data_IF_465059159757
#
_entry.id   IF_465059159757
#
_cell.length_a   1.000
_cell.length_b   1.000
_cell.length_c   1.000
_cell.angle_alpha   90.00
_cell.angle_beta   90.00
_cell.angle_gamma   90.00
#
_symmetry.space_group_name_H-M   'P 1'
#
loop_
_entity.id
_entity.type
_entity.pdbx_description
1 polymer ?
#
# COMPACT_ATOMS: atom_id res chain seq x y z
N UNK A 1 13.73 48.13 6.67
CA UNK A 1 14.00 47.55 8.03
C UNK A 1 13.92 45.94 7.74
N UNK A 2 14.78 45.23 7.72
CA UNK A 2 15.07 43.45 8.59
C UNK A 2 13.78 42.60 8.93
N UNK A 3 14.52 41.48 7.86
CA UNK A 3 13.38 40.03 8.34
C UNK A 3 14.40 39.48 9.86
N UNK A 4 12.96 39.14 10.65
CA UNK A 4 13.96 38.10 11.39
C UNK A 4 13.53 37.21 11.72
N UNK A 5 14.31 36.11 11.62
CA UNK A 5 14.07 34.61 11.16
C UNK A 5 14.06 33.23 12.44
N UNK A 6 12.86 33.14 13.17
CA UNK A 6 13.46 31.97 14.17
C UNK A 6 13.24 30.74 13.54
N UNK A 7 14.84 30.19 13.38
CA UNK A 7 15.51 28.55 13.50
C UNK A 7 15.31 28.77 15.06
N UNK A 8 15.62 27.34 15.45
CA UNK A 8 15.58 26.85 16.45
C UNK A 8 14.64 25.99 17.34
N UNK A 9 14.73 24.77 17.60
CA UNK A 9 15.63 23.66 18.30
C UNK A 9 15.82 22.41 17.54
N UNK A 10 16.63 21.58 17.01
CA UNK A 10 17.09 20.31 16.94
C UNK A 10 18.12 20.07 18.22
N UNK A 11 18.16 19.31 18.76
CA UNK A 11 19.13 18.48 20.40
C UNK A 11 20.19 17.73 19.19
N UNK A 12 21.89 18.16 19.40
CA UNK A 12 22.62 17.38 18.70
C UNK A 12 23.14 16.31 19.93
N UNK A 13 23.22 15.10 19.63
CA UNK A 13 24.16 14.29 20.15
C UNK A 13 25.34 14.09 20.28
N UNK A 14 26.98 14.58 20.97
CA UNK A 14 28.02 14.57 20.62
C UNK A 14 29.01 13.31 21.11
N UNK A 15 29.68 13.11 20.35
CA UNK A 15 30.96 12.04 21.19
C UNK A 15 31.16 11.51 22.62
N UNK A 16 31.57 10.25 22.07
CA UNK A 16 33.39 9.63 22.57
C UNK A 16 33.80 10.09 23.97
N UNK A 17 34.08 9.03 25.02
CA UNK A 17 34.82 8.90 25.21
C UNK A 17 35.69 7.87 26.06
N UNK A 18 36.66 6.38 25.85
CA UNK A 18 36.96 5.73 26.88
C UNK A 18 37.82 4.55 26.18
N UNK A 19 39.12 5.32 26.14
CA UNK A 19 40.17 4.29 25.94
C UNK A 19 41.04 3.50 27.17
N UNK A 20 42.17 2.48 26.57
CA UNK A 20 42.66 2.08 27.71
C UNK A 20 42.47 0.78 28.89
N UNK A 21 43.47 -0.12 28.65
CA UNK A 21 44.45 -1.54 27.90
C UNK A 21 44.62 -2.62 28.76
N UNK A 22 45.32 -2.90 28.20
CA UNK A 22 46.61 -4.15 28.47
C UNK A 22 45.80 -5.34 28.05
N UNK A 23 46.70 -6.53 27.96
CA UNK A 23 47.90 -7.24 28.20
C UNK A 23 48.45 -8.71 27.74
N UNK A 24 49.27 -9.69 26.86
CA UNK A 24 50.55 -9.01 26.27
C UNK A 24 50.92 -10.38 25.62
N UNK A 25 51.62 -10.67 24.59
CA UNK A 25 52.45 -12.08 23.53
C UNK A 25 51.63 -13.05 23.89
N UNK A 26 51.88 -13.47 22.64
CA UNK A 26 52.97 -14.88 22.65
C UNK A 26 53.10 -15.44 21.19
N UNK A 27 53.77 -15.28 20.67
CA UNK A 27 53.85 -16.16 19.03
C UNK A 27 53.51 -17.41 18.42
N UNK A 28 53.73 -17.26 17.71
CA UNK A 28 54.50 -18.32 16.47
C UNK A 28 53.62 -19.19 15.54
N UNK A 29 54.29 -18.82 14.18
CA UNK A 29 53.48 -20.06 12.77
C UNK A 29 52.69 -20.18 12.33
N UNK A 30 52.44 -19.18 11.42
CA UNK A 30 51.78 -20.07 10.11
C UNK A 30 52.31 -19.14 8.70
N UNK A 31 53.19 -20.24 8.35
CA UNK A 31 52.67 -21.03 7.04
C UNK A 31 52.42 -20.29 5.62
N UNK A 32 53.30 -20.55 4.55
CA UNK A 32 53.46 -20.13 3.28
C UNK A 32 52.67 -19.34 2.27
N UNK A 33 52.23 -18.42 2.41
CA UNK A 33 51.20 -17.75 1.12
C UNK A 33 51.58 -18.70 0.05
N UNK A 34 50.30 -19.52 -0.21
CA UNK A 34 49.92 -20.08 -1.36
C UNK A 34 48.97 -18.81 -2.20
N UNK A 35 49.44 -18.59 -3.96
CA UNK A 35 48.44 -17.66 -4.81
C UNK A 35 47.19 -17.99 -4.71
N UNK A 36 46.37 -16.84 -4.79
CA UNK A 36 44.88 -16.89 -4.76
C UNK A 36 44.35 -17.93 -5.89
N UNK A 37 43.71 -19.21 -5.73
CA UNK A 37 42.82 -19.80 -6.56
C UNK A 37 42.39 -19.02 -7.49
N UNK A 38 42.49 -18.43 -8.79
CA UNK A 38 41.28 -17.97 -9.73
C UNK A 38 40.56 -18.73 -9.91
N UNK A 39 39.14 -18.41 -9.42
CA UNK A 39 37.92 -18.97 -9.37
C UNK A 39 37.45 -18.76 -10.77
N UNK A 40 37.56 -19.21 -11.83
CA UNK A 40 36.99 -19.50 -13.02
C UNK A 40 35.37 -19.44 -12.54
N UNK A 41 34.62 -17.77 -13.08
CA UNK A 41 33.46 -17.83 -12.72
C UNK A 41 32.86 -18.76 -14.02
N UNK A 42 32.36 -19.96 -13.99
CA UNK A 42 31.65 -21.27 -15.09
C UNK A 42 30.73 -19.93 -14.99
N UNK A 43 30.35 -19.27 -16.13
CA UNK A 43 28.90 -18.54 -16.19
C UNK A 43 27.85 -19.94 -16.80
N UNK A 44 27.52 -20.48 -16.15
CA UNK A 44 27.16 -21.82 -16.27
C UNK A 44 26.00 -21.35 -15.56
N UNK A 45 24.92 -20.29 -15.75
CA UNK A 45 23.72 -20.54 -15.09
C UNK A 45 22.83 -20.85 -15.26
N UNK A 46 22.36 -22.07 -14.92
CA UNK A 46 21.37 -23.15 -15.77
C UNK A 46 19.95 -22.72 -15.74
N UNK A 47 19.48 -22.53 -17.05
CA UNK A 47 18.25 -21.55 -17.23
C UNK A 47 16.87 -22.29 -16.36
N UNK A 48 16.67 -23.59 -16.11
CA UNK A 48 15.97 -24.50 -15.67
C UNK A 48 16.06 -24.15 -14.11
N UNK A 49 17.26 -23.76 -13.41
CA UNK A 49 16.73 -23.35 -11.65
C UNK A 49 15.85 -22.11 -11.96
N UNK A 50 15.96 -21.01 -12.95
CA UNK A 50 15.76 -19.49 -12.67
C UNK A 50 14.08 -19.62 -13.22
N UNK A 51 13.71 -20.73 -13.74
CA UNK A 51 11.98 -20.86 -14.15
C UNK A 51 11.35 -21.59 -13.12
N UNK A 52 11.79 -22.60 -12.80
CA UNK A 52 11.90 -23.24 -11.54
C UNK A 52 11.47 -22.33 -9.96
N UNK A 53 12.01 -21.68 -9.82
CA UNK A 53 12.27 -20.35 -8.90
C UNK A 53 11.26 -19.87 -8.58
N UNK A 54 11.12 -19.01 -10.09
CA UNK A 54 9.38 -18.22 -10.38
C UNK A 54 8.27 -19.01 -10.35
N UNK A 55 8.10 -20.20 -11.01
CA UNK A 55 6.96 -20.89 -10.61
C UNK A 55 6.82 -21.08 -9.39
N UNK A 56 7.80 -21.48 -8.14
CA UNK A 56 7.37 -21.36 -7.33
C UNK A 56 7.04 -20.39 -6.41
N UNK A 57 8.12 -18.92 -6.85
CA UNK A 57 7.19 -17.67 -5.99
C UNK A 57 5.60 -17.86 -6.55
N UNK A 58 5.39 -18.17 -7.98
CA UNK A 58 3.83 -17.93 -7.94
C UNK A 58 3.14 -19.19 -7.43
N UNK A 59 3.50 -19.63 -6.95
CA UNK A 59 2.68 -21.09 -5.89
C UNK A 59 2.79 -20.29 -4.82
N UNK A 60 3.75 -19.29 -3.79
CA UNK A 60 3.42 -19.21 -2.52
C UNK A 60 2.54 -17.50 -2.76
N UNK A 61 2.63 -17.00 -4.14
CA UNK A 61 1.48 -15.66 -3.95
C UNK A 61 0.21 -16.57 -4.12
N UNK A 62 -0.10 -17.75 -4.82
CA UNK A 62 -1.06 -18.00 -4.76
C UNK A 62 -1.80 -18.31 -3.83
N UNK A 63 -1.11 -19.03 -2.65
CA UNK A 63 -1.32 -19.40 -1.15
C UNK A 63 -1.58 -17.95 -0.60
N UNK A 64 -1.21 -17.18 -1.04
CA UNK A 64 -1.80 -15.45 0.06
C UNK A 64 -2.34 -15.02 -0.72
N UNK A 65 -2.59 -15.27 -2.47
CA UNK A 65 -4.13 -14.54 -2.71
C UNK A 65 -5.43 -14.27 -2.02
N UNK A 66 -6.13 -15.49 -1.91
CA UNK A 66 -7.25 -15.22 -0.80
C UNK A 66 -7.27 -14.45 -0.21
N UNK A 67 -6.33 -14.49 1.42
CA UNK A 67 -6.45 -14.09 2.21
C UNK A 67 -6.52 -12.66 1.86
N UNK A 68 -5.17 -12.24 1.15
CA UNK A 68 -5.44 -10.90 0.88
C UNK A 68 -6.90 -9.96 0.20
N UNK A 69 -6.95 -11.08 -0.76
CA UNK A 69 -8.34 -9.81 -1.45
C UNK A 69 -9.53 -10.38 -0.40
N UNK A 70 -9.61 -10.66 0.36
CA UNK A 70 -10.64 -10.93 1.70
C UNK A 70 -10.75 -10.04 2.19
N UNK A 71 -9.54 -9.78 2.84
CA UNK A 71 -8.66 -9.03 3.67
C UNK A 71 -9.13 -7.38 2.92
N UNK A 72 -8.91 -7.35 1.71
CA UNK A 72 -9.36 -5.94 1.07
C UNK A 72 -10.67 -5.66 0.89
N UNK A 73 -11.47 -6.96 0.79
CA UNK A 73 -13.26 -6.58 0.71
C UNK A 73 -13.72 -6.39 1.74
N UNK A 74 -13.28 -6.91 3.15
CA UNK A 74 -13.35 -6.14 4.61
C UNK A 74 -13.36 -5.22 4.25
N UNK A 75 -11.80 -4.75 4.39
CA UNK A 75 -10.91 -3.04 4.40
C UNK A 75 -11.90 -2.37 3.29
N UNK A 76 -12.74 -2.46 2.38
CA UNK A 76 -13.79 -1.67 1.50
C UNK A 76 -14.85 -1.44 2.39
N UNK A 77 -15.40 -2.90 3.08
CA UNK A 77 -16.71 -2.18 4.03
C UNK A 77 -16.39 -1.24 4.46
N UNK A 78 -16.03 -1.47 5.28
CA UNK A 78 -15.49 -0.71 7.01
C UNK A 78 -15.40 0.86 6.32
N UNK A 79 -14.05 1.05 5.24
CA UNK A 79 -13.95 2.20 4.66
C UNK A 79 -15.06 3.04 3.95
N UNK A 80 -15.64 2.16 3.38
CA UNK A 80 -17.42 2.83 2.88
C UNK A 80 -18.10 2.84 4.07
N UNK A 81 -17.99 2.55 4.76
CA UNK A 81 -18.87 2.98 6.10
C UNK A 81 -18.21 3.78 6.71
N UNK A 82 -17.16 4.12 7.14
CA UNK A 82 -16.55 5.23 7.88
C UNK A 82 -16.85 6.48 6.44
N UNK A 83 -16.52 6.71 5.42
CA UNK A 83 -17.22 7.61 4.37
C UNK A 83 -18.12 7.99 4.15
N UNK A 84 -19.25 7.19 4.48
CA UNK A 84 -20.68 7.78 4.21
C UNK A 84 -20.82 8.28 6.32
N UNK A 85 -19.94 8.02 6.95
CA UNK A 85 -20.40 8.38 8.10
C UNK A 85 -19.76 9.80 8.26
N UNK A 86 -18.73 10.02 7.83
CA UNK A 86 -18.12 11.39 7.41
C UNK A 86 -18.95 12.27 6.36
N UNK A 87 -19.16 11.65 5.42
CA UNK A 87 -20.20 12.77 4.40
C UNK A 87 -21.63 12.99 5.02
N UNK A 88 -22.32 12.32 6.28
CA UNK A 88 -23.48 12.51 6.98
C UNK A 88 -23.31 14.20 7.60
N UNK A 89 -22.04 13.67 8.33
CA UNK A 89 -21.47 14.57 9.29
C UNK A 89 -20.82 15.93 8.91
N UNK A 90 -20.46 15.99 7.69
CA UNK A 90 -20.02 16.99 6.29
C UNK A 90 -20.77 17.80 5.87
N UNK A 91 -22.40 17.00 5.47
CA UNK A 91 -23.16 17.27 5.51
C UNK A 91 -23.83 18.57 6.47
N UNK A 92 -23.97 17.95 7.88
CA UNK A 92 -24.64 18.76 8.76
C UNK A 92 -23.47 19.93 8.83
N UNK A 93 -22.63 19.88 8.95
CA UNK A 93 -21.62 21.14 9.00
C UNK A 93 -21.77 21.98 7.63
N UNK A 94 -21.77 21.71 6.98
CA UNK A 94 -22.35 22.42 5.83
C UNK A 94 -24.05 23.33 6.22
N UNK A 95 -24.75 22.56 6.34
CA UNK A 95 -26.14 22.83 6.77
C UNK A 95 -26.07 23.96 8.03
N UNK A 96 -25.18 23.52 8.64
CA UNK A 96 -25.04 24.85 10.36
C UNK A 96 -23.99 25.98 9.67
N UNK A 97 -23.29 25.99 9.13
CA UNK A 97 -22.34 26.99 8.26
C UNK A 97 -22.06 28.06 7.75
N UNK A 98 -23.31 27.73 6.16
CA UNK A 98 -23.67 28.04 5.32
C UNK A 98 -25.37 28.28 5.28
N UNK A 99 -26.03 29.57 5.18
CA UNK A 99 -27.04 29.45 4.58
C UNK A 99 -27.56 29.02 3.32
N UNK A 100 -28.58 28.77 2.73
CA UNK A 100 -28.77 28.52 1.94
C UNK A 100 -28.86 29.23 0.99
N UNK A 101 -29.10 29.13 -0.31
CA UNK A 101 -29.27 29.88 -1.56
C UNK A 101 -30.79 31.27 -1.28
N UNK A 102 -31.62 30.79 -0.56
CA UNK A 102 -32.95 31.15 -0.21
C UNK A 102 -32.95 31.92 1.04
N UNK A 103 -31.55 32.12 1.75
CA UNK A 103 -31.48 32.58 2.86
C UNK A 103 -31.22 31.76 4.36
N UNK A 104 -31.46 32.20 5.34
CA UNK A 104 -31.37 30.91 7.10
C UNK A 104 -32.75 30.53 6.70
N UNK A 105 -32.54 29.07 6.67
CA UNK A 105 -33.50 28.49 7.32
C UNK A 105 -33.84 28.18 8.20
N UNK A 106 -34.96 27.29 8.67
CA UNK A 106 -35.05 26.59 9.91
C UNK A 106 -33.91 26.70 11.01
N UNK A 107 -33.38 25.83 10.86
CA UNK A 107 -32.10 25.05 11.69
C UNK A 107 -30.95 26.58 11.90
N UNK A 108 -30.94 27.29 10.95
CA UNK A 108 -30.41 28.89 11.05
C UNK A 108 -31.26 29.54 12.17
N UNK A 109 -32.28 29.94 12.12
CA UNK A 109 -33.37 30.31 13.24
C UNK A 109 -33.47 30.41 13.99
N UNK A 110 -33.31 29.09 14.35
CA UNK A 110 -33.21 28.24 15.94
C UNK A 110 -31.98 28.34 16.34
N UNK A 111 -30.92 28.26 15.70
CA UNK A 111 -29.38 28.84 15.97
C UNK A 111 -29.51 30.36 17.07
N UNK A 112 -29.97 31.27 16.00
CA UNK A 112 -29.95 33.01 15.93
C UNK A 112 -30.38 33.10 17.35
N UNK A 113 -31.54 32.36 18.14
CA UNK A 113 -32.19 32.43 19.07
C UNK A 113 -31.31 32.41 19.94
N UNK A 114 -30.32 31.80 19.87
CA UNK A 114 -29.71 30.98 20.83
C UNK A 114 -27.47 31.23 20.86
N UNK A 115 -27.18 32.49 21.36
CA UNK A 115 -26.06 32.68 21.03
C UNK A 115 -24.99 32.09 21.27
N UNK A 116 -24.26 31.47 20.21
CA UNK A 116 -22.73 30.72 20.79
C UNK A 116 -22.90 29.39 20.05
N UNK A 117 -24.52 29.12 20.15
CA UNK A 117 -24.50 27.39 19.78
C UNK A 117 -24.70 27.02 18.30
N UNK A 118 -24.40 27.69 17.16
CA UNK A 118 -23.68 27.53 16.21
C UNK A 118 -22.23 26.99 16.40
N UNK A 119 -21.50 27.48 17.17
CA UNK A 119 -20.16 27.35 17.23
C UNK A 119 -19.77 26.39 18.30
N UNK A 120 -20.64 25.96 19.43
CA UNK A 120 -20.51 24.96 19.88
C UNK A 120 -21.28 23.90 18.77
N UNK A 121 -21.84 24.00 18.15
CA UNK A 121 -22.33 22.85 17.01
C UNK A 121 -21.40 22.36 16.07
N UNK A 122 -20.97 23.22 15.56
CA UNK A 122 -19.75 23.24 14.60
C UNK A 122 -18.83 22.56 15.32
N UNK A 123 -18.28 22.94 16.08
CA UNK A 123 -17.34 22.26 17.47
C UNK A 123 -16.92 20.88 17.47
N UNK A 124 -18.17 20.29 17.61
CA UNK A 124 -18.83 18.59 18.17
C UNK A 124 -18.72 18.09 16.83
N UNK A 125 -19.71 18.46 15.78
CA UNK A 125 -19.29 18.21 14.53
C UNK A 125 -18.30 17.72 13.81
N UNK A 126 -17.08 19.05 13.94
CA UNK A 126 -15.53 19.15 13.15
C UNK A 126 -14.66 17.76 13.68
N UNK A 127 -14.96 17.81 14.96
CA UNK A 127 -14.24 16.87 16.20
C UNK A 127 -14.64 15.84 15.96
N UNK A 128 -16.20 14.91 15.66
CA UNK A 128 -15.94 13.94 15.24
C UNK A 128 -16.15 13.87 13.48
N UNK A 129 -15.88 14.80 12.90
CA UNK A 129 -15.13 13.92 11.73
C UNK A 129 -13.50 14.00 11.74
N UNK A 130 -13.13 14.70 12.54
CA UNK A 130 -11.68 14.64 12.63
C UNK A 130 -11.62 13.34 13.18
N UNK A 131 -12.34 12.24 14.39
CA UNK A 131 -12.17 11.04 14.80
C UNK A 131 -12.57 10.67 13.42
N UNK A 132 -13.53 10.42 12.90
CA UNK A 132 -13.27 9.68 11.92
C UNK A 132 -12.14 9.77 10.97
N UNK A 133 -11.37 10.40 10.85
CA UNK A 133 -10.65 10.55 9.85
C UNK A 133 -9.42 9.55 10.26
N UNK A 134 -8.94 10.07 11.49
CA UNK A 134 -8.07 9.29 12.77
C UNK A 134 -8.53 7.93 12.53
N UNK A 135 -9.49 7.47 12.94
CA UNK A 135 -10.30 5.83 12.94
C UNK A 135 -9.88 4.94 11.10
N UNK A 136 -10.18 5.81 10.27
CA UNK A 136 -10.00 5.50 9.21
C UNK A 136 -8.04 5.76 8.86
N UNK A 137 -7.15 6.41 8.91
CA UNK A 137 -6.33 6.31 8.93
C UNK A 137 -5.64 5.47 9.73
N UNK A 138 -6.25 5.06 10.81
CA UNK A 138 -5.95 3.96 11.65
C UNK A 138 -6.48 2.07 10.76
N UNK A 139 -7.36 2.19 10.49
CA UNK A 139 -7.76 0.96 9.79
C UNK A 139 -6.72 0.74 8.50
N UNK A 140 -6.07 1.91 7.29
CA UNK A 140 -5.40 1.87 6.54
C UNK A 140 -4.42 1.27 7.21
N UNK A 141 -3.47 1.87 8.24
CA UNK A 141 -2.53 1.32 8.74
C UNK A 141 -2.38 -0.11 9.83
N UNK A 142 -3.49 -0.56 10.02
CA UNK A 142 -3.47 -1.80 9.99
C UNK A 142 -3.36 -2.87 8.57
N UNK A 143 -4.45 -2.59 7.83
CA UNK A 143 -4.55 -3.07 6.46
C UNK A 143 -3.02 -3.58 6.38
N UNK A 144 -2.25 -1.81 5.93
CA UNK A 144 -0.63 -1.98 5.56
C UNK A 144 0.23 -2.97 6.35
N UNK A 145 0.28 -2.57 7.55
CA UNK A 145 0.42 -3.98 8.10
C UNK A 145 0.41 -5.16 8.14
N UNK A 146 -0.70 -5.98 7.94
CA UNK A 146 -0.85 -7.30 7.60
C UNK A 146 -0.82 -7.33 6.54
N UNK A 147 -0.49 -6.83 5.70
CA UNK A 147 -1.18 -7.26 3.87
C UNK A 147 -0.32 -6.76 3.09
N UNK A 148 0.26 -5.39 3.61
CA UNK A 148 1.51 -5.09 2.19
C UNK A 148 2.57 -5.77 1.34
N UNK A 149 3.24 -6.22 3.00
CA UNK A 149 4.33 -7.06 2.05
C UNK A 149 3.86 -8.58 1.26
N UNK A 150 2.71 -9.58 1.47
CA UNK A 150 1.91 -9.50 1.06
C UNK A 150 1.68 -9.48 -0.79
N UNK A 151 1.09 -8.53 -0.61
CA UNK A 151 0.24 -7.53 -2.12
C UNK A 151 2.07 -7.39 -2.64
N UNK A 152 3.11 -7.08 -1.91
CA UNK A 152 4.53 -6.62 -2.55
C UNK A 152 5.53 -7.94 -3.01
N UNK A 153 5.03 -9.06 -2.45
CA UNK A 153 5.51 -10.11 -2.51
C UNK A 153 5.09 -10.75 -3.68
N UNK A 154 3.71 -10.88 -3.90
CA UNK A 154 2.36 -11.44 -5.36
C UNK A 154 2.96 -10.38 -6.54
N UNK A 155 2.65 -9.47 -6.45
CA UNK A 155 2.98 -8.40 -7.34
C UNK A 155 4.82 -8.70 -8.23
N UNK A 156 5.67 -9.13 -7.32
CA UNK A 156 7.36 -8.89 -7.13
C UNK A 156 7.25 -10.56 -7.72
N UNK A 157 6.68 -11.63 -7.70
CA UNK A 157 6.64 -13.00 -8.16
C UNK A 157 5.61 -13.18 -9.83
N UNK A 158 5.06 -12.46 -9.75
CA UNK A 158 4.09 -12.35 -10.99
C UNK A 158 5.04 -12.00 -11.93
N UNK A 159 5.22 -10.35 -11.55
CA UNK A 159 6.27 -9.61 -12.75
C UNK A 159 7.78 -10.69 -12.99
N UNK A 160 8.52 -10.98 -11.71
CA UNK A 160 9.33 -12.06 -11.96
C UNK A 160 8.94 -13.19 -12.99
N UNK A 161 7.77 -14.25 -13.24
CA UNK A 161 7.42 -14.77 -13.88
C UNK A 161 7.17 -14.60 -15.41
N UNK A 162 6.30 -13.70 -15.07
CA UNK A 162 6.11 -12.73 -16.31
C UNK A 162 7.75 -12.26 -16.85
N UNK A 163 8.19 -11.61 -16.51
CA UNK A 163 9.83 -11.29 -17.15
C UNK A 163 10.56 -12.36 -17.71
N UNK A 164 10.55 -14.02 -17.31
CA UNK A 164 11.32 -15.01 -17.46
C UNK A 164 11.02 -15.55 -18.88
N UNK A 165 9.13 -15.02 -18.99
CA UNK A 165 8.91 -15.88 -20.10
C UNK A 165 8.53 -14.85 -21.35
N UNK A 166 8.78 -13.45 -21.46
CA UNK A 166 9.09 -12.46 -22.28
C UNK A 166 10.63 -12.83 -22.78
N UNK A 167 11.75 -13.14 -21.62
CA UNK A 167 12.96 -13.29 -21.94
C UNK A 167 12.94 -14.22 -22.37
N UNK A 168 12.84 -16.04 -21.77
CA UNK A 168 12.53 -17.21 -21.88
C UNK A 168 12.09 -17.38 -23.57
N UNK A 169 12.01 -16.80 -24.13
CA UNK A 169 11.09 -16.97 -25.28
C UNK A 169 11.68 -17.44 -26.93
N UNK A 170 13.30 -18.06 -26.88
CA UNK A 170 14.12 -18.44 -27.86
C UNK A 170 13.12 -18.90 -28.87
N UNK A 171 12.12 -18.64 -30.31
CA UNK A 171 12.05 -18.65 -31.58
C UNK A 171 11.71 -20.55 -31.19
N UNK A 172 11.15 -20.96 -30.73
CA UNK A 172 11.10 -22.36 -30.60
C UNK A 172 9.93 -23.02 -30.48
N UNK A 173 8.29 -22.43 -29.95
CA UNK A 173 7.39 -22.91 -30.28
C UNK A 173 6.60 -22.11 -32.12
N UNK A 174 5.80 -22.48 -32.16
CA UNK A 174 5.00 -22.44 -33.62
C UNK A 174 3.98 -21.02 -32.98
N UNK A 175 3.37 -20.60 -33.64
CA UNK A 175 2.91 -19.15 -32.68
C UNK A 175 1.19 -19.24 -32.71
N UNK A 176 0.66 -20.90 -33.22
CA UNK A 176 -0.42 -21.27 -32.31
C UNK A 176 -0.31 -21.62 -30.93
N UNK A 177 0.96 -22.02 -30.31
CA UNK A 177 1.34 -22.62 -29.22
C UNK A 177 1.65 -21.77 -27.94
N UNK A 178 1.49 -20.46 -28.44
CA UNK A 178 1.98 -19.49 -27.06
C UNK A 178 0.68 -19.67 -26.54
N UNK A 179 0.59 -20.46 -24.69
CA UNK A 179 -0.83 -20.27 -23.97
C UNK A 179 -0.78 -18.85 -23.45
N UNK A 180 -1.01 -18.13 -24.37
CA UNK A 180 -2.10 -16.57 -23.94
C UNK A 180 -2.36 -16.56 -22.56
N UNK A 181 -3.16 -17.73 -22.53
CA UNK A 181 -3.94 -17.62 -21.31
C UNK A 181 -3.62 -17.01 -19.47
N UNK A 182 -2.41 -18.13 -19.32
CA UNK A 182 -2.18 -17.76 -18.56
C UNK A 182 -0.82 -16.48 -18.44
N UNK A 183 -0.26 -15.96 -19.47
CA UNK A 183 0.48 -14.42 -19.51
C UNK A 183 -0.85 -13.28 -19.28
N UNK A 184 -1.78 -13.22 -20.04
CA UNK A 184 -3.21 -12.68 -19.71
C UNK A 184 -3.06 -12.38 -18.24
N UNK A 185 -3.84 -14.08 -17.48
CA UNK A 185 -4.23 -14.35 -16.24
C UNK A 185 -2.86 -13.60 -15.02
N UNK A 186 -1.90 -13.75 -15.63
CA UNK A 186 -0.40 -13.08 -14.74
C UNK A 186 -0.94 -11.86 -14.89
N UNK A 187 -0.91 -10.81 -16.00
CA UNK A 187 -1.11 -9.35 -16.24
C UNK A 187 -2.38 -8.80 -15.41
N UNK A 188 -3.16 -9.65 -15.53
CA UNK A 188 -4.37 -9.39 -14.72
C UNK A 188 -4.46 -9.30 -13.35
N UNK A 189 -3.95 -10.18 -12.96
CA UNK A 189 -3.96 -10.01 -11.46
C UNK A 189 -2.74 -9.28 -11.05
N UNK A 190 -1.23 -9.01 -11.39
CA UNK A 190 -0.47 -8.02 -11.12
C UNK A 190 -1.38 -6.33 -11.22
N UNK A 191 -1.89 -6.61 -12.38
CA UNK A 191 -3.04 -4.72 -12.76
C UNK A 191 -4.12 -5.10 -11.56
N UNK A 192 -4.60 -5.91 -11.07
CA UNK A 192 -5.68 -5.82 -9.77
C UNK A 192 -4.67 -5.56 -8.56
N UNK A 193 -3.34 -5.92 -7.97
CA UNK A 193 -2.79 -5.84 -6.67
C UNK A 193 -2.33 -4.84 -7.04
N UNK A 194 -1.98 -3.88 -8.13
CA UNK A 194 -1.09 -2.66 -8.69
C UNK A 194 -3.01 -1.62 -7.88
N UNK A 195 -3.66 -1.94 -8.25
CA UNK A 195 -4.76 -1.15 -8.21
C UNK A 195 -5.89 -1.07 -6.81
N UNK A 196 -5.57 -2.43 -6.36
CA UNK A 196 -5.83 -2.72 -4.77
C UNK A 196 -4.75 -1.48 -4.00
N UNK A 197 -3.58 -1.26 -4.51
CA UNK A 197 -2.99 -0.63 -3.44
C UNK A 197 -2.70 0.82 -3.84
N UNK A 198 -2.95 1.07 -5.22
CA UNK A 198 -3.47 2.36 -5.34
C UNK A 198 -4.95 3.16 -4.69
N UNK A 199 -6.01 2.11 -4.65
CA UNK A 199 -7.10 2.82 -3.48
C UNK A 199 -6.82 3.03 -2.37
N UNK A 200 -5.57 2.09 -1.91
CA UNK A 200 -5.60 2.32 -0.24
C UNK A 200 -4.68 3.09 -0.20
N UNK A 201 -3.99 3.81 -1.30
CA UNK A 201 -3.09 4.91 -0.60
C UNK A 201 -4.01 6.68 -1.34
N UNK A 202 -4.60 6.01 -2.23
CA UNK A 202 -5.74 7.32 -2.57
C UNK A 202 -6.45 7.57 -1.23
N UNK A 203 -7.20 6.40 -0.54
CA UNK A 203 -7.95 6.78 0.58
C UNK A 203 -7.31 7.37 1.63
N UNK A 204 -6.10 6.80 1.55
CA UNK A 204 -5.15 7.62 2.48
C UNK A 204 -4.94 8.63 2.48
N UNK A 205 -4.51 9.42 1.21
CA UNK A 205 -4.12 10.90 1.07
C UNK A 205 -5.43 11.51 1.13
N UNK A 206 -6.58 11.55 0.36
CA UNK A 206 -7.70 11.65 0.91
C UNK A 206 -8.30 11.77 2.13
N UNK A 207 -8.02 10.75 2.82
CA UNK A 207 -8.35 11.29 4.65
C UNK A 207 -7.60 11.97 4.98
N UNK A 208 -5.83 12.18 4.63
CA UNK A 208 -5.00 13.42 4.96
C UNK A 208 -5.03 14.67 4.63
N UNK A 209 -6.14 14.86 3.67
CA UNK A 209 -6.09 15.82 2.56
C UNK A 209 -7.89 16.74 3.06
N UNK A 210 -8.32 15.72 4.07
CA UNK A 210 -10.21 16.59 4.60
C UNK A 210 -10.14 17.87 5.14
N UNK A 211 -10.03 18.49 4.58
CA UNK A 211 -10.29 19.93 5.05
C UNK A 211 -12.33 20.61 5.41
N UNK A 212 -12.69 20.35 6.29
CA UNK A 212 -14.13 20.76 7.40
C UNK A 212 -14.29 22.12 6.92
N UNK A 213 -13.85 23.05 7.02
CA UNK A 213 -13.90 24.10 6.60
C UNK A 213 -13.66 25.36 5.28
N UNK A 214 -13.85 25.57 4.43
CA UNK A 214 -13.39 26.02 3.39
C UNK A 214 -14.02 27.38 3.50
N UNK A 215 -12.82 28.70 3.38
CA UNK A 215 -13.56 30.02 3.17
C UNK A 215 -14.03 30.59 1.97
N UNK A 216 -14.63 29.69 1.53
CA UNK A 216 -15.48 30.02 0.26
C UNK A 216 -16.57 28.99 -0.16
N UNK A 217 -16.91 28.50 0.92
CA UNK A 217 -18.41 28.01 0.39
C UNK A 217 -17.86 26.48 -0.23
N UNK A 218 -16.45 26.08 -0.98
CA UNK A 218 -16.18 25.03 -1.81
C UNK A 218 -16.49 23.96 -0.89
N UNK A 219 -16.93 22.64 -1.44
CA UNK A 219 -17.41 21.67 -0.95
C UNK A 219 -15.93 20.85 -0.20
N UNK A 220 -16.26 20.18 0.63
CA UNK A 220 -15.56 19.30 1.97
C UNK A 220 -15.34 18.34 0.29
N UNK A 221 -13.85 18.50 0.00
CA UNK A 221 -13.62 17.05 -0.87
C UNK A 221 -13.17 16.05 0.01
N UNK A 222 -14.16 14.83 0.24
CA UNK A 222 -14.18 13.48 0.69
C UNK A 222 -13.36 12.54 0.12
N UNK A 223 -12.99 11.34 0.73
CA UNK A 223 -12.08 10.76 -0.29
C UNK A 223 -13.20 9.68 -0.77
N UNK A 224 -13.58 9.43 -1.76
CA UNK A 224 -13.88 7.99 -2.47
C UNK A 224 -13.68 6.68 -2.01
N UNK A 225 -14.94 5.82 -1.12
CA UNK A 225 -14.56 4.93 -0.40
C UNK A 225 -13.93 3.80 -1.82
N UNK A 226 -12.79 2.66 -0.81
CA UNK A 226 -12.23 2.20 -2.03
C UNK A 226 -13.79 1.00 -2.52
N UNK A 227 -13.29 0.65 -3.91
CA UNK A 227 -14.44 -0.21 -4.38
C UNK A 227 -14.23 -2.09 -3.96
N UNK A 228 -14.84 -2.59 -3.74
CA UNK A 228 -14.78 -3.87 -3.72
C UNK A 228 -14.31 -4.96 -4.73
N UNK A 229 -13.63 -5.93 -5.08
CA UNK A 229 -12.76 -6.80 -6.43
C UNK A 229 -13.57 -8.23 -6.19
N UNK A 230 -13.73 -8.42 -7.45
CA UNK A 230 -14.45 -10.41 -7.91
C UNK A 230 -13.22 -10.94 -7.41
N UNK A 231 -13.33 -11.44 -5.83
CA UNK A 231 -12.34 -12.39 -5.87
C UNK A 231 -12.75 -13.84 -6.40
N UNK A 232 -13.49 -14.00 -7.18
CA UNK A 232 -13.67 -15.70 -7.67
C UNK A 232 -13.09 -15.61 -8.69
N UNK A 233 -13.12 -14.37 -9.23
CA UNK A 233 -12.54 -14.01 -10.97
C UNK A 233 -11.05 -13.82 -10.67
N UNK A 234 -10.55 -13.39 -9.44
CA UNK A 234 -9.25 -13.48 -9.27
C UNK A 234 -8.49 -14.35 -9.19
N UNK A 235 -9.24 -15.38 -8.10
CA UNK A 235 -9.06 -16.85 -7.56
C UNK A 235 -8.67 -18.02 -8.84
N UNK A 236 -9.88 -17.39 -9.81
CA UNK A 236 -9.85 -18.46 -11.14
C UNK A 236 -8.53 -18.18 -12.62
N UNK A 237 -8.15 -16.80 -12.11
CA UNK A 237 -7.05 -16.03 -13.08
C UNK A 237 -5.40 -16.99 -12.56
N UNK A 238 -5.84 -16.94 -10.90
CA UNK A 238 -4.73 -17.50 -10.38
C UNK A 238 -4.92 -19.10 -10.32
N UNK A 239 -5.69 -19.93 -10.32
CA UNK A 239 -5.76 -21.39 -10.82
C UNK A 239 -5.12 -21.48 -12.54
N UNK A 240 -5.31 -20.53 -13.03
CA UNK A 240 -4.99 -21.04 -14.83
C UNK A 240 -3.58 -21.07 -14.60
N UNK A 241 -3.08 -19.97 -13.74
CA UNK A 241 -1.49 -19.64 -13.80
C UNK A 241 -0.63 -20.82 -12.74
N UNK A 242 -1.81 -21.32 -11.70
CA UNK A 242 -0.71 -22.05 -11.09
C UNK A 242 -0.88 -23.62 -11.94
N UNK A 243 -1.51 -24.21 -12.76
CA UNK A 243 -1.84 -25.35 -13.97
C UNK A 243 -0.52 -25.32 -14.59
N UNK A 244 -0.31 -23.92 -15.12
CA UNK A 244 1.13 -23.95 -15.69
C UNK A 244 2.35 -24.24 -14.80
N UNK A 245 2.16 -23.45 -13.65
CA UNK A 245 3.27 -23.38 -12.84
C UNK A 245 3.43 -24.78 -12.11
N UNK A 246 2.74 -25.89 -12.05
CA UNK A 246 2.95 -27.74 -11.57
C UNK A 246 3.14 -28.23 -12.86
N UNK A 247 2.25 -28.21 -14.00
CA UNK A 247 3.15 -28.67 -14.95
C UNK A 247 4.18 -28.87 -15.40
N UNK A 248 4.93 -28.05 -15.46
CA UNK A 248 6.81 -27.43 -15.91
C UNK A 248 7.58 -27.88 -14.99
N UNK A 249 7.43 -29.04 -14.15
CA UNK A 249 8.86 -29.76 -13.03
C UNK A 249 9.11 -31.00 -13.42
N UNK A 250 10.17 -31.37 -14.19
CA UNK A 250 10.17 -32.71 -14.14
C UNK A 250 10.45 -33.85 -12.44
N UNK A 251 9.63 -34.82 -12.45
CA UNK A 251 9.50 -35.53 -11.46
C UNK A 251 11.36 -35.63 -10.27
#
# INVERSE_FOLDING_TARGET
MQADTLLVFLPRVTSENGQKAAQKDRGKKAAKAAPPRRHHFGLGIAIGSSEAAAATGVRAAGRQLEAVLAAFNSFAEEAGTLTRAIQIVAGKVRLVATPGPSGPGPVHRALDEHPGATEQLLFRLIGRLERFSEDGLALVIKFDRQHLSSITSCQGALRLWLLRRDVGAPQALPAGERDQKPLIAARRLQELLEALQAQVQSWKLGLASCRYLGGSGGLLRLPDAPEKVDVEQALDRMRVLLEVCTARMPS
#
